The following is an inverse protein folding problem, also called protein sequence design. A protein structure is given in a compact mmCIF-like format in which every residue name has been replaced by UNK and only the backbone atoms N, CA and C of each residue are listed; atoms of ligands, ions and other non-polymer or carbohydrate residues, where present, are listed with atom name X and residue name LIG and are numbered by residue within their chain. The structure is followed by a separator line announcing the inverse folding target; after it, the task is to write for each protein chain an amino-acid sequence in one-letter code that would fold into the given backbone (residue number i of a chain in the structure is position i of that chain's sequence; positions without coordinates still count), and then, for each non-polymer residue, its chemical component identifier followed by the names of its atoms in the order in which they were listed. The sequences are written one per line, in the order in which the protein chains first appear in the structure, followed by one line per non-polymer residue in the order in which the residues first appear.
data_IF_544447430876
#
_entry.id   IF_544447430876
#
_cell.length_a   1.000
_cell.length_b   1.000
_cell.length_c   1.000
_cell.angle_alpha   90.00
_cell.angle_beta   90.00
_cell.angle_gamma   90.00
#
_symmetry.space_group_name_H-M   'P 1'
#
loop_
_entity.id
_entity.type
_entity.pdbx_description
1 polymer ?
#
# COMPACT_ATOMS: atom_id res chain seq x y z
N UNK A 1 -20.86 0.08 14.14
CA UNK A 1 -19.92 -0.51 13.20
C UNK A 1 -18.90 0.79 12.65
N UNK A 2 -19.21 2.16 12.29
CA UNK A 2 -18.93 2.72 12.15
C UNK A 2 -17.63 3.49 12.73
N UNK A 3 -18.10 4.11 13.74
CA UNK A 3 -17.27 3.93 14.48
C UNK A 3 -15.98 3.42 15.24
N UNK A 4 -16.29 1.69 15.23
CA UNK A 4 -14.78 1.37 15.23
C UNK A 4 -14.24 1.38 14.60
N UNK A 5 -14.66 1.00 13.06
CA UNK A 5 -13.72 1.44 11.82
C UNK A 5 -12.74 3.15 11.56
N UNK A 6 -13.14 3.54 12.38
CA UNK A 6 -13.18 5.24 12.51
C UNK A 6 -11.93 5.35 13.78
N UNK A 7 -11.98 4.77 14.45
CA UNK A 7 -11.03 4.56 15.62
C UNK A 7 -10.14 3.64 15.46
N UNK A 8 -10.17 2.56 14.69
CA UNK A 8 -8.96 2.02 14.37
C UNK A 8 -7.71 2.23 13.25
N UNK A 9 -8.38 3.23 12.04
CA UNK A 9 -7.75 3.77 11.40
C UNK A 9 -6.79 5.33 11.82
N UNK A 10 -7.77 6.05 11.98
CA UNK A 10 -7.51 7.69 12.37
C UNK A 10 -8.17 7.81 14.17
N UNK A 11 -7.59 7.85 15.01
CA UNK A 11 -7.53 8.13 16.44
C UNK A 11 -8.40 9.59 16.65
N UNK A 12 -7.37 10.89 15.81
CA UNK A 12 -7.77 11.92 15.88
C UNK A 12 -9.75 11.91 15.38
N UNK A 13 -9.85 11.28 14.42
CA UNK A 13 -11.10 11.64 13.47
C UNK A 13 -12.00 11.08 14.23
N UNK A 14 -11.62 9.71 15.06
CA UNK A 14 -12.70 8.92 15.80
C UNK A 14 -13.00 10.15 17.56
N UNK A 15 -11.71 10.93 17.86
CA UNK A 15 -11.88 11.64 19.36
C UNK A 15 -12.73 13.27 18.57
N UNK A 16 -12.38 13.38 17.24
CA UNK A 16 -13.13 14.28 16.66
C UNK A 16 -15.09 14.13 16.69
N UNK A 17 -14.84 13.09 16.16
CA UNK A 17 -16.28 12.31 15.74
C UNK A 17 -17.18 11.92 17.16
N UNK A 18 -16.57 11.72 17.98
CA UNK A 18 -17.16 11.58 19.40
C UNK A 18 -17.18 12.85 19.82
N UNK A 19 -16.53 13.76 20.21
CA UNK A 19 -16.58 15.37 20.45
C UNK A 19 -18.09 15.97 20.10
N UNK A 20 -18.39 15.47 18.77
CA UNK A 20 -18.94 16.04 17.88
C UNK A 20 -20.32 15.53 17.98
N UNK A 21 -20.24 14.17 18.26
CA UNK A 21 -22.07 13.52 18.81
C UNK A 21 -22.14 14.04 20.53
N UNK A 22 -21.57 14.51 21.13
CA UNK A 22 -21.65 15.00 22.60
C UNK A 22 -21.75 16.79 22.61
N UNK A 23 -21.42 17.32 21.83
CA UNK A 23 -21.50 18.62 21.79
C UNK A 23 -22.54 19.28 20.52
N UNK A 24 -22.43 18.54 19.26
CA UNK A 24 -23.36 19.52 18.64
C UNK A 24 -24.61 18.91 18.27
N UNK A 25 -25.58 19.82 17.99
CA UNK A 25 -27.28 19.55 18.06
C UNK A 25 -27.53 18.02 17.19
N UNK A 26 -28.23 17.48 17.37
CA UNK A 26 -28.45 16.79 16.31
C UNK A 26 -28.70 16.46 15.30
N UNK A 27 -29.51 17.70 14.55
CA UNK A 27 -29.48 17.61 13.66
C UNK A 27 -28.44 18.42 12.72
N UNK A 28 -27.44 18.84 12.85
CA UNK A 28 -26.20 19.61 12.47
C UNK A 28 -24.75 18.10 12.71
N UNK A 29 -25.09 17.47 13.61
CA UNK A 29 -24.57 15.98 13.41
C UNK A 29 -24.06 15.30 12.18
N UNK A 30 -26.27 15.05 12.62
CA UNK A 30 -26.75 14.01 11.38
C UNK A 30 -25.68 14.87 9.73
N UNK A 31 -26.24 15.93 9.67
CA UNK A 31 -25.80 16.54 8.37
C UNK A 31 -24.41 16.70 8.02
N UNK A 32 -23.45 17.10 9.03
CA UNK A 32 -22.38 16.91 9.16
C UNK A 32 -21.33 15.33 8.97
N UNK A 33 -21.76 14.44 9.19
CA UNK A 33 -21.09 12.78 9.20
C UNK A 33 -22.14 12.25 8.13
N UNK A 34 -23.36 12.14 8.05
CA UNK A 34 -23.82 11.23 7.29
C UNK A 34 -25.36 11.72 6.42
N UNK A 35 -25.22 13.11 6.09
CA UNK A 35 -26.16 14.25 4.91
C UNK A 35 -25.20 13.57 3.82
N UNK A 36 -25.51 12.59 2.68
CA UNK A 36 -25.26 12.88 1.40
C UNK A 36 -25.34 14.33 1.15
N UNK A 37 -23.96 14.83 0.45
CA UNK A 37 -23.90 15.82 -0.19
C UNK A 37 -24.75 15.94 -1.71
N UNK A 38 -24.98 17.09 -2.67
CA UNK A 38 -25.24 16.85 -3.68
C UNK A 38 -24.64 16.36 -4.41
N UNK A 39 -24.23 15.20 -5.08
CA UNK A 39 -23.05 15.46 -6.02
C UNK A 39 -21.98 15.74 -5.93
N UNK A 40 -21.14 16.90 -4.95
CA UNK A 40 -20.03 17.54 -5.46
C UNK A 40 -19.44 17.61 -4.35
N UNK A 41 -19.98 18.37 -3.14
CA UNK A 41 -19.53 18.52 -1.61
C UNK A 41 -19.52 17.20 -0.58
N UNK A 42 -19.30 16.12 -0.67
CA UNK A 42 -18.89 15.58 0.38
C UNK A 42 -18.29 16.23 1.95
N UNK A 43 -19.06 16.16 2.66
CA UNK A 43 -18.57 16.72 4.08
C UNK A 43 -17.08 16.41 4.33
N UNK A 44 -15.90 17.14 4.12
CA UNK A 44 -14.57 16.38 4.73
C UNK A 44 -14.71 15.06 5.36
N UNK A 45 -15.88 15.44 6.69
CA UNK A 45 -15.70 14.73 7.85
C UNK A 45 -16.27 13.28 7.14
N UNK A 46 -17.12 12.86 6.70
CA UNK A 46 -17.76 12.02 6.00
C UNK A 46 -16.70 11.28 5.04
N UNK A 47 -15.89 11.60 4.07
CA UNK A 47 -14.47 11.58 3.49
C UNK A 47 -14.11 10.41 4.41
N UNK A 48 -13.46 10.96 5.53
CA UNK A 48 -12.90 10.70 6.88
C UNK A 48 -13.00 8.79 7.27
N UNK A 49 -14.73 8.96 6.92
CA UNK A 49 -15.37 7.74 7.37
C UNK A 49 -15.27 6.63 6.44
N UNK A 50 -15.40 6.99 5.16
CA UNK A 50 -15.56 6.83 4.17
C UNK A 50 -14.10 5.91 4.09
N UNK A 51 -13.09 6.59 3.99
CA UNK A 51 -11.57 5.66 4.38
C UNK A 51 -11.80 4.75 5.38
N UNK A 52 -12.53 4.41 6.25
CA UNK A 52 -12.39 3.50 6.82
C UNK A 52 -12.37 2.12 6.59
N UNK A 53 -11.81 1.39 7.05
CA UNK A 53 -12.19 -0.23 6.70
C UNK A 53 -13.44 -0.79 7.25
N UNK A 54 -14.46 -1.54 7.03
CA UNK A 54 -15.53 -1.73 8.05
C UNK A 54 -14.69 -3.15 8.00
N UNK A 55 -15.56 -3.91 9.08
CA UNK A 55 -15.22 -4.84 9.57
C UNK A 55 -15.83 -6.39 8.97
N UNK A 56 -17.02 -6.06 7.97
CA UNK A 56 -17.06 -6.96 6.84
C UNK A 56 -15.61 -6.86 5.96
N UNK A 57 -15.23 -6.04 5.59
CA UNK A 57 -14.27 -5.25 4.49
C UNK A 57 -13.24 -6.33 5.09
N UNK A 58 -12.58 -6.02 6.26
CA UNK A 58 -11.69 -6.44 6.78
C UNK A 58 -11.78 -7.65 6.89
N UNK A 59 -12.12 -8.91 7.30
CA UNK A 59 -12.82 -10.57 7.61
C UNK A 59 -12.83 -10.54 5.69
N UNK A 60 -13.34 -10.39 5.16
CA UNK A 60 -12.73 -10.30 3.76
C UNK A 60 -10.93 -10.14 3.01
N UNK A 61 -10.43 -9.23 3.49
CA UNK A 61 -9.37 -8.75 3.18
C UNK A 61 -8.51 -9.71 4.22
N UNK A 62 -8.86 -10.44 5.22
CA UNK A 62 -7.76 -10.72 6.41
C UNK A 62 -7.97 -11.85 6.40
N UNK A 63 -9.59 -12.59 6.72
CA UNK A 63 -9.81 -13.52 7.35
C UNK A 63 -9.81 -14.92 7.13
N UNK A 64 -9.02 -15.36 5.95
CA UNK A 64 -8.62 -16.35 5.30
C UNK A 64 -7.35 -16.40 5.75
N UNK A 65 -6.31 -15.34 5.99
CA UNK A 65 -4.87 -16.07 6.16
C UNK A 65 -4.72 -16.82 7.39
N UNK A 66 -3.88 -17.97 7.28
CA UNK A 66 -3.25 -18.27 8.74
C UNK A 66 -2.82 -17.61 9.55
N UNK A 67 -2.61 -17.96 10.58
CA UNK A 67 -1.89 -17.20 12.10
C UNK A 67 -0.68 -16.42 11.89
N UNK A 68 0.36 -17.81 10.71
CA UNK A 68 1.79 -17.28 10.82
C UNK A 68 1.68 -15.82 9.38
N UNK A 69 0.55 -16.02 8.75
CA UNK A 69 0.67 -15.15 7.59
C UNK A 69 0.02 -13.85 8.19
N UNK A 70 -0.57 -13.85 9.35
CA UNK A 70 -1.06 -12.38 9.56
C UNK A 70 -0.05 -12.08 10.58
N UNK A 71 0.65 -12.58 11.30
CA UNK A 71 2.04 -12.20 11.83
C UNK A 71 3.01 -11.28 11.64
N UNK A 72 3.15 -11.89 10.07
CA UNK A 72 3.77 -11.15 8.87
C UNK A 72 3.15 -9.98 8.69
N UNK A 73 1.79 -10.12 8.23
CA UNK A 73 0.95 -8.65 8.08
C UNK A 73 1.18 -7.42 8.95
N UNK A 74 0.79 -7.59 10.50
CA UNK A 74 0.34 -7.37 11.62
C UNK A 74 1.94 -7.23 11.89
N UNK A 75 3.10 -7.16 11.64
CA UNK A 75 4.52 -6.71 11.91
C UNK A 75 4.69 -5.15 11.66
N UNK A 76 4.14 -4.27 12.37
CA UNK A 76 4.67 -2.76 12.00
C UNK A 76 6.15 -2.64 13.00
N UNK A 77 6.74 -3.50 13.62
CA UNK A 77 7.66 -2.76 14.17
C UNK A 77 9.11 -3.31 13.45
N UNK A 78 9.45 -4.43 12.88
CA UNK A 78 10.34 -5.04 11.85
C UNK A 78 10.56 -4.13 10.96
N UNK A 79 11.83 -3.44 10.75
CA UNK A 79 12.70 -3.32 9.91
C UNK A 79 12.54 -3.32 8.64
N UNK A 80 12.87 -5.15 8.65
CA UNK A 80 13.55 -5.69 7.90
C UNK A 80 12.78 -7.07 8.13
N UNK A 81 11.79 -7.55 7.01
CA UNK A 81 11.20 -9.18 7.20
C UNK A 81 11.21 -9.50 6.18
N UNK A 82 12.07 -10.47 6.45
CA UNK A 82 12.55 -12.12 5.33
C UNK A 82 11.18 -12.73 5.47
N UNK A 83 10.53 -13.21 4.70
CA UNK A 83 9.82 -14.39 4.04
C UNK A 83 10.44 -15.92 3.31
N UNK A 84 11.23 -16.74 4.16
CA UNK A 84 11.64 -18.00 3.65
C UNK A 84 10.38 -18.96 3.67
N UNK A 85 9.98 -19.10 2.20
CA UNK A 85 8.78 -19.79 2.32
C UNK A 85 8.83 -21.19 0.73
N UNK A 86 8.67 -22.04 0.85
CA UNK A 86 8.51 -22.81 -0.32
C UNK A 86 7.60 -22.73 -1.67
N UNK A 87 7.97 -23.29 -3.01
CA UNK A 87 7.09 -23.45 -3.82
C UNK A 87 5.69 -23.70 -3.38
N UNK A 88 4.47 -22.72 -3.92
CA UNK A 88 3.16 -22.48 -3.28
C UNK A 88 3.07 -22.40 -2.04
N UNK A 89 3.90 -22.21 -1.19
CA UNK A 89 2.97 -21.88 0.39
C UNK A 89 2.34 -20.23 0.29
N UNK A 90 1.94 -20.06 -1.01
CA UNK A 90 1.75 -18.66 -0.73
C UNK A 90 2.14 -17.21 -0.51
N UNK A 91 3.53 -17.17 -0.94
CA UNK A 91 4.40 -15.98 -0.47
C UNK A 91 3.73 -14.94 -1.32
N UNK A 92 3.46 -14.64 -2.55
CA UNK A 92 3.00 -13.55 -3.12
C UNK A 92 1.61 -13.33 -2.32
N UNK A 93 0.47 -14.37 -1.70
CA UNK A 93 -0.23 -13.92 -1.54
C UNK A 93 0.07 -13.24 -0.26
N UNK A 94 0.70 -13.76 1.11
CA UNK A 94 1.26 -12.37 1.97
C UNK A 94 1.63 -11.44 1.46
N UNK A 95 2.44 -11.19 0.67
CA UNK A 95 2.97 -9.88 0.15
C UNK A 95 2.34 -9.12 -0.71
N UNK A 96 1.14 -9.87 -1.01
CA UNK A 96 -0.18 -8.51 -1.51
C UNK A 96 -1.07 -8.39 -0.06
N UNK A 97 -1.51 -9.11 0.56
CA UNK A 97 -1.90 -8.99 1.68
C UNK A 97 -1.40 -7.97 2.76
N UNK A 98 0.55 -7.28 2.90
CA UNK A 98 0.81 -6.85 3.38
C UNK A 98 0.95 -5.48 2.51
N UNK A 99 1.22 -5.37 1.58
CA UNK A 99 0.60 -3.88 0.84
C UNK A 99 -0.92 -3.27 0.78
N UNK A 100 -1.64 -4.23 0.95
CA UNK A 100 -3.38 -3.93 0.98
C UNK A 100 -3.40 -3.68 2.63
N UNK A 101 -2.74 -4.20 3.63
CA UNK A 101 -2.13 -3.58 4.86
C UNK A 101 -1.60 -2.38 5.25
N UNK A 102 -0.90 -2.05 4.42
CA UNK A 102 0.13 -0.54 4.34
C UNK A 102 -1.18 0.21 3.98
N UNK A 103 -1.51 0.15 3.01
CA UNK A 103 -2.50 1.01 2.14
C UNK A 103 -3.84 1.51 2.83
N UNK A 104 -4.28 -0.07 3.53
CA UNK A 104 -5.85 0.66 4.09
C UNK A 104 -5.88 1.01 5.79
N UNK A 105 -4.56 0.51 6.73
CA UNK A 105 -4.97 0.19 7.85
C UNK A 105 -3.58 1.22 8.38
N UNK A 106 -2.27 1.27 7.79
CA UNK A 106 -1.41 2.41 8.54
C UNK A 106 -1.17 3.08 7.52
N UNK A 107 -2.08 3.93 6.78
CA UNK A 107 -1.92 5.19 6.20
C UNK A 107 -0.80 5.27 5.53
N UNK A 108 -0.38 4.18 4.91
CA UNK A 108 0.91 4.39 3.87
C UNK A 108 0.18 4.92 2.52
N UNK A 109 0.85 5.75 2.00
CA UNK A 109 0.96 6.71 0.72
C UNK A 109 1.27 5.44 -0.17
N UNK A 110 0.60 5.86 -1.69
CA UNK A 110 1.04 4.81 -2.53
C UNK A 110 2.13 4.95 -3.24
N UNK A 111 2.38 6.56 -3.07
CA UNK A 111 4.17 6.99 -3.08
C UNK A 111 5.43 6.42 -2.56
N UNK A 112 5.04 6.32 -1.43
CA UNK A 112 5.72 5.58 -0.30
C UNK A 112 6.06 4.29 -0.67
N UNK A 113 5.27 3.66 -1.36
CA UNK A 113 5.51 2.05 -1.48
C UNK A 113 6.34 1.75 -3.37
N UNK A 114 7.43 0.98 -2.58
CA UNK A 114 7.48 0.39 -4.32
C UNK A 114 8.05 -0.66 -4.24
N UNK A 115 7.16 -1.64 -5.05
CA UNK A 115 7.18 -3.45 -5.34
C UNK A 115 8.47 -3.80 -6.79
N UNK A 116 9.60 -4.60 -6.49
CA UNK A 116 10.33 -4.76 -7.66
C UNK A 116 10.20 -6.65 -7.69
N UNK A 117 10.58 -7.21 -8.83
CA UNK A 117 10.04 -8.15 -9.39
C UNK A 117 11.60 -8.72 -10.47
N UNK A 118 11.57 -9.65 -10.66
CA UNK A 118 12.59 -10.18 -11.61
C UNK A 118 11.74 -10.36 -13.14
N UNK A 119 10.61 -10.82 -13.14
CA UNK A 119 9.13 -10.81 -14.33
C UNK A 119 8.11 -10.14 -14.30
N UNK A 120 8.10 -9.31 -15.44
CA UNK A 120 7.22 -9.00 -15.81
C UNK A 120 5.64 -9.19 -15.46
N UNK A 121 5.74 -10.47 -15.96
CA UNK A 121 4.21 -11.54 -15.61
C UNK A 121 3.80 -11.41 -14.31
N UNK A 122 4.94 -11.85 -12.78
CA UNK A 122 4.68 -11.11 -12.06
C UNK A 122 4.18 -10.05 -11.51
N UNK A 123 5.01 -8.84 -11.86
CA UNK A 123 4.25 -7.41 -11.85
C UNK A 123 2.67 -7.32 -11.64
N UNK A 124 2.84 -7.83 -13.33
CA UNK A 124 1.31 -7.58 -14.34
C UNK A 124 0.27 -8.72 -12.67
N UNK A 125 0.91 -10.01 -12.56
CA UNK A 125 -0.04 -10.11 -11.52
C UNK A 125 -0.38 -10.58 -10.15
N UNK A 126 1.21 -9.25 -9.99
CA UNK A 126 0.95 -8.66 -8.39
C UNK A 126 -0.36 -7.36 -8.69
N UNK A 127 0.10 -6.63 -9.37
CA UNK A 127 -0.85 -5.76 -9.34
C UNK A 127 -2.33 -5.66 -9.91
N UNK A 128 -2.37 -6.96 -10.55
CA UNK A 128 -3.94 -7.33 -10.42
C UNK A 128 -4.78 -7.41 -9.30
N UNK A 129 -3.61 -8.91 -8.25
CA UNK A 129 -4.47 -9.05 -7.12
C UNK A 129 -4.70 -8.10 -6.05
N UNK A 130 -3.62 -7.43 -6.63
CA UNK A 130 -3.62 -6.14 -5.56
C UNK A 130 -4.94 -5.22 -5.75
N UNK A 131 -5.28 -4.63 -7.33
CA UNK A 131 -6.50 -3.76 -7.46
C UNK A 131 -7.74 -5.03 -6.71
N UNK A 132 -7.58 -5.95 -7.35
CA UNK A 132 -8.82 -6.94 -6.49
C UNK A 132 -9.24 -6.83 -5.16
N UNK A 133 -8.08 -6.56 -4.51
CA UNK A 133 -8.52 -6.28 -2.92
C UNK A 133 -8.34 -5.00 -2.29
N UNK A 134 -7.72 -3.98 -3.01
CA UNK A 134 -7.95 -2.83 -2.78
C UNK A 134 -8.52 -1.65 -3.45
N UNK A 135 -8.74 -2.07 -4.79
CA UNK A 135 -9.61 -1.52 -5.61
C UNK A 135 -8.20 -0.10 -6.20
N UNK A 136 -9.22 1.05 -7.07
CA UNK A 136 -8.70 1.40 -7.40
C UNK A 136 -7.17 2.61 -6.84
N UNK A 137 -6.75 2.42 -5.59
CA UNK A 137 -5.41 2.63 -4.94
C UNK A 137 -4.29 1.70 -5.62
N UNK A 138 -4.65 0.90 -5.70
CA UNK A 138 -3.73 -0.09 -6.46
C UNK A 138 -3.01 0.14 -7.44
N UNK A 139 -3.66 1.07 -7.95
CA UNK A 139 -2.98 1.64 -9.64
C UNK A 139 -2.22 2.66 -9.42
N UNK A 140 -1.70 3.21 -8.64
CA UNK A 140 -0.80 4.07 -8.07
C UNK A 140 0.38 3.96 -7.35
N UNK A 141 0.17 2.34 -7.10
CA UNK A 141 1.32 1.70 -6.39
C UNK A 141 2.36 1.65 -7.77
N UNK A 142 3.59 1.68 -7.09
CA UNK A 142 4.70 1.43 -7.97
C UNK A 142 5.50 -0.20 -7.69
N UNK A 143 5.13 -0.92 -8.91
CA UNK A 143 5.12 -2.43 -9.35
C UNK A 143 5.66 -2.38 -10.41
N UNK A 144 7.30 -2.99 -10.10
CA UNK A 144 7.79 -3.02 -11.51
C UNK A 144 8.92 -3.93 -11.50
N UNK A 145 9.77 -4.41 -12.47
CA UNK A 145 11.25 -5.34 -12.40
C UNK A 145 11.86 -4.26 -12.14
N UNK A 146 13.11 -5.07 -11.86
CA UNK A 146 14.36 -4.44 -11.25
C UNK A 146 14.78 -3.98 -12.82
N UNK A 147 15.08 -4.40 -13.92
CA UNK A 147 15.32 -3.36 -15.00
C UNK A 147 14.40 -2.01 -15.35
N UNK A 148 13.18 -2.28 -15.20
CA UNK A 148 12.55 -1.13 -15.51
C UNK A 148 12.90 -0.37 -14.10
N UNK A 149 12.52 -0.58 -13.10
CA UNK A 149 12.95 1.05 -12.51
C UNK A 149 14.32 1.31 -12.70
N UNK A 150 15.19 0.38 -13.07
CA UNK A 150 16.89 0.71 -12.71
C UNK A 150 16.96 1.53 -14.29
N UNK A 151 16.29 1.47 -15.30
CA UNK A 151 15.99 2.30 -16.74
C UNK A 151 15.61 3.34 -16.24
N UNK A 152 14.25 3.47 -15.66
CA UNK A 152 13.82 5.20 -15.11
C UNK A 152 14.67 6.03 -14.36
N UNK A 153 15.46 5.17 -13.30
CA UNK A 153 16.28 6.11 -12.49
C UNK A 153 17.64 6.72 -13.46
N UNK A 154 17.62 5.71 -14.09
CA UNK A 154 19.24 5.96 -15.33
C UNK A 154 18.89 7.25 -16.38
N UNK A 155 17.35 7.60 -16.53
CA UNK A 155 16.71 8.21 -17.75
C UNK A 155 16.81 7.69 -19.18
N UNK A 156 17.40 6.71 -19.28
CA UNK A 156 17.34 5.94 -20.82
C UNK A 156 16.25 5.43 -20.97
N UNK A 157 15.61 5.38 -22.03
CA UNK A 157 14.88 3.89 -22.91
C UNK A 157 16.29 3.13 -23.35
N UNK A 158 15.65 1.75 -22.35
CA UNK A 158 17.14 0.93 -22.71
C UNK A 158 16.70 0.39 -24.35
N UNK A 159 17.79 -0.11 -24.67
CA UNK A 159 18.35 -1.20 -25.78
C UNK A 159 18.14 -1.85 -25.03
N UNK A 160 18.55 -3.35 -26.13
CA UNK A 160 18.45 -4.37 -25.27
C UNK A 160 20.07 -5.15 -24.48
N UNK A 161 20.98 -4.25 -25.55
CA UNK A 161 22.40 -4.29 -25.14
C UNK A 161 22.66 -3.58 -24.12
N UNK A 162 21.84 -2.89 -23.24
CA UNK A 162 22.43 -1.90 -22.21
C UNK A 162 21.27 -2.83 -20.99
N UNK A 163 20.66 -3.95 -20.89
CA UNK A 163 20.07 -4.54 -20.41
C UNK A 163 20.67 -5.38 -19.36
N UNK A 164 22.11 -5.84 -19.62
CA UNK A 164 22.70 -6.58 -18.58
C UNK A 164 23.60 -6.03 -17.72
N UNK A 165 24.10 -4.84 -17.57
CA UNK A 165 24.28 -3.74 -16.70
C UNK A 165 23.75 -2.87 -16.20
N UNK A 166 22.28 -2.54 -16.73
CA UNK A 166 21.17 -1.72 -15.94
C UNK A 166 21.41 -1.55 -14.52
N UNK A 167 21.26 -2.55 -13.62
CA UNK A 167 20.61 -2.85 -12.91
C UNK A 167 21.95 -1.97 -11.79
N UNK A 168 23.00 -2.83 -11.95
CA UNK A 168 24.47 -2.64 -11.59
C UNK A 168 24.82 -0.72 -11.87
N UNK A 169 24.28 -0.66 -12.93
CA UNK A 169 24.66 1.03 -13.33
C UNK A 169 23.65 1.83 -12.30
N UNK A 170 22.56 1.50 -12.48
CA UNK A 170 21.55 2.17 -10.81
C UNK A 170 21.88 1.88 -9.75
N UNK A 171 22.60 1.09 -9.59
CA UNK A 171 22.93 0.82 -8.11
C UNK A 171 23.75 1.66 -7.78
N UNK A 172 25.11 2.08 -8.80
CA UNK A 172 25.95 2.91 -8.83
C UNK A 172 25.91 4.25 -8.61
N UNK A 173 24.98 4.36 -9.46
CA UNK A 173 24.47 6.15 -9.53
C UNK A 173 23.86 6.36 -8.50
N UNK A 174 22.94 5.37 -7.36
CA UNK A 174 22.22 5.75 -6.31
C UNK A 174 23.88 6.04 -4.89
N UNK A 175 24.71 4.84 -5.13
CA UNK A 175 25.75 4.94 -4.12
C UNK A 175 26.07 6.18 -4.05
N UNK A 176 26.83 7.24 -5.66
CA UNK A 176 27.49 8.21 -5.77
C UNK A 176 26.76 9.32 -5.35
N UNK A 177 25.42 9.01 -5.26
CA UNK A 177 24.20 10.40 -5.05
C UNK A 177 23.87 11.32 -6.24
N UNK A 178 24.60 10.24 -7.22
CA UNK A 178 23.58 11.26 -9.17
C UNK A 178 22.22 10.59 -9.19
N UNK A 179 21.63 10.22 -8.04
CA UNK A 179 20.27 10.14 -8.31
C UNK A 179 19.41 11.22 -7.77
N UNK A 180 18.03 11.61 -8.17
CA UNK A 180 17.31 12.67 -7.71
C UNK A 180 16.76 12.16 -6.46
N UNK A 181 16.59 12.23 -5.15
CA UNK A 181 16.18 12.13 -3.79
C UNK A 181 14.89 11.80 -4.31
N UNK A 182 14.19 12.56 -4.86
CA UNK A 182 12.95 12.73 -5.20
C UNK A 182 11.98 10.79 -5.72
N UNK A 183 13.32 10.79 -6.35
CA UNK A 183 12.96 9.36 -6.93
C UNK A 183 12.95 8.32 -6.45
N UNK A 184 13.91 8.23 -5.33
CA UNK A 184 14.22 6.59 -4.64
C UNK A 184 13.95 6.90 -3.08
N UNK A 185 13.29 8.04 -2.63
CA UNK A 185 12.28 8.31 -1.94
C UNK A 185 11.31 7.65 -1.22
N UNK A 186 11.62 6.12 -0.89
CA UNK A 186 10.25 5.45 -0.55
C UNK A 186 10.39 4.86 1.16
N UNK A 187 8.97 4.58 1.59
CA UNK A 187 9.42 4.10 2.87
C UNK A 187 9.09 3.00 3.19
N UNK A 188 8.67 1.84 1.83
CA UNK A 188 8.55 0.91 2.16
C UNK A 188 8.84 0.25 0.47
N UNK A 189 10.02 -0.73 0.82
CA UNK A 189 10.39 -1.36 -0.64
C UNK A 189 10.33 -2.81 0.10
N UNK A 190 9.56 -3.74 -1.39
CA UNK A 190 9.27 -4.75 -1.32
C UNK A 190 10.13 -5.50 -2.36
N UNK A 191 10.51 -7.12 -1.94
CA UNK A 191 11.18 -7.46 -3.37
C UNK A 191 10.73 -8.56 -3.07
N UNK A 192 9.94 -9.36 -4.42
CA UNK A 192 9.30 -11.02 -4.51
C UNK A 192 10.98 -11.53 -5.22
N UNK A 193 11.05 -12.92 -5.10
CA UNK A 193 11.68 -13.84 -5.46
C UNK A 193 13.33 -13.56 -4.98
N UNK A 194 13.29 -12.46 -3.91
CA UNK A 194 14.90 -12.41 -3.49
C UNK A 194 16.36 -13.30 -3.59
N UNK A 195 15.45 -14.88 -3.85
CA UNK A 195 16.78 -15.25 -3.72
C UNK A 195 17.99 -15.07 -5.36
N UNK A 196 17.16 -14.63 -6.25
CA UNK A 196 17.61 -14.36 -7.32
C UNK A 196 17.75 -12.86 -7.72
N UNK A 197 18.56 -12.37 -6.82
CA UNK A 197 19.42 -10.91 -6.88
C UNK A 197 21.21 -11.70 -6.76
#
# INVERSE_FOLDING_TARGET
GEYANLMVRDYNAALRFVNDYFTLDFRKFINQYFKEGDGEHHSPRRAQIDRCITPAKYNKLFGELSNRQREIIDDKESKYIVVAAGPGSGKTRVLVHKLASLLLLEDVKHEQLLMLTFSRVAATEFKKRLIDLVGNAAHYVEIKTFHSYSFDLIGKQGNLDEAKDVVRRAAEMIENGEVEASKIAKSVLVIDEAQDM
#
